data_IF_245846088934
#
_entry.id   IF_245846088934
#
_cell.length_a   1.000
_cell.length_b   1.000
_cell.length_c   1.000
_cell.angle_alpha   90.00
_cell.angle_beta   90.00
_cell.angle_gamma   90.00
#
_symmetry.space_group_name_H-M   'P 1'
#
loop_
_entity.id
_entity.type
_entity.pdbx_description
1 polymer ?
#
# COMPACT_ATOMS: atom_id res chain seq x y z
N UNK A 1 -6.71 -9.87 -15.84
CA UNK A 1 -6.54 -9.09 -15.00
C UNK A 1 -7.48 -9.50 -13.84
N UNK A 2 -7.16 -9.31 -12.63
CA UNK A 2 -7.95 -9.39 -11.10
C UNK A 2 -7.49 -7.76 -10.49
N UNK A 3 -8.80 -7.06 -10.22
CA UNK A 3 -8.63 -6.09 -9.06
C UNK A 3 -8.73 -6.54 -7.21
N UNK A 4 -7.85 -6.56 -6.43
CA UNK A 4 -7.83 -7.41 -5.68
C UNK A 4 -8.54 -6.23 -4.27
N UNK A 5 -9.20 -6.14 -3.72
CA UNK A 5 -8.76 -5.38 -2.07
C UNK A 5 -8.47 -6.50 -1.01
N UNK A 6 -7.14 -5.66 -0.94
CA UNK A 6 -5.96 -6.40 -0.60
C UNK A 6 -6.68 -5.86 1.69
N UNK A 7 -6.73 -6.99 2.09
CA UNK A 7 -6.45 -6.96 3.48
C UNK A 7 -5.39 -6.47 4.49
N UNK A 8 -5.42 -6.15 5.57
CA UNK A 8 -4.17 -5.96 6.34
C UNK A 8 -3.60 -6.79 6.79
N UNK A 9 -2.58 -7.02 6.62
CA UNK A 9 -1.53 -7.81 7.29
C UNK A 9 -1.29 -8.84 5.94
N UNK A 10 -1.42 -8.76 4.97
CA UNK A 10 -1.11 -9.23 3.60
C UNK A 10 -0.45 -8.85 3.08
N UNK A 11 0.96 -9.37 2.66
CA UNK A 11 2.31 -8.51 1.75
C UNK A 11 1.10 -8.51 0.04
N UNK A 12 1.47 -7.94 -1.43
CA UNK A 12 0.99 -8.20 -2.35
C UNK A 12 1.69 -9.65 -2.51
N UNK A 13 3.00 -10.27 -2.27
CA UNK A 13 2.94 -11.28 -3.01
C UNK A 13 2.41 -12.46 -1.79
N UNK A 14 1.95 -12.26 -0.83
CA UNK A 14 1.11 -13.05 -0.15
C UNK A 14 -0.38 -13.25 -1.51
N UNK A 15 -0.79 -12.05 -1.11
CA UNK A 15 -2.27 -12.04 -2.68
C UNK A 15 -1.58 -12.97 -4.04
N UNK A 16 0.10 -12.61 -4.39
CA UNK A 16 0.26 -13.42 -5.62
C UNK A 16 0.50 -14.77 -5.18
N UNK A 17 0.81 -15.23 -4.49
CA UNK A 17 0.55 -16.90 -3.72
C UNK A 17 -0.64 -17.50 -3.63
N UNK A 18 -1.77 -17.01 -3.30
CA UNK A 18 -2.80 -17.27 -3.05
C UNK A 18 -3.69 -16.97 -4.70
N UNK A 19 -3.24 -16.46 -5.38
CA UNK A 19 -3.77 -16.38 -7.19
C UNK A 19 -3.38 -17.15 -7.77
N UNK A 20 -1.82 -17.54 -7.24
CA UNK A 20 -1.45 -18.64 -8.07
C UNK A 20 -2.10 -19.76 -7.79
N UNK A 21 -2.30 -20.18 -6.50
CA UNK A 21 -3.16 -21.66 -5.81
C UNK A 21 -4.03 -21.71 -6.54
N UNK A 22 -4.96 -20.76 -6.56
CA UNK A 22 -6.29 -20.78 -7.11
C UNK A 22 -6.59 -20.36 -8.53
N UNK A 23 -5.90 -20.00 -9.50
CA UNK A 23 -5.99 -20.60 -10.28
C UNK A 23 -5.16 -21.60 -11.80
N UNK A 24 -3.93 -22.01 -10.47
CA UNK A 24 -3.37 -22.66 -11.40
C UNK A 24 -2.11 -22.33 -12.77
N UNK A 25 -2.56 -21.24 -12.52
CA UNK A 25 -1.42 -20.00 -13.61
C UNK A 25 -0.03 -19.79 -12.78
N UNK A 26 0.96 -20.33 -13.28
CA UNK A 26 2.40 -20.30 -13.30
C UNK A 26 2.75 -18.52 -12.81
N UNK A 27 2.43 -17.87 -14.41
CA UNK A 27 2.40 -16.31 -14.46
C UNK A 27 1.74 -15.27 -14.10
N UNK A 28 2.15 -15.15 -12.55
CA UNK A 28 0.98 -14.20 -12.02
C UNK A 28 2.22 -12.88 -10.91
N UNK A 29 1.87 -12.08 -11.70
CA UNK A 29 2.55 -10.62 -10.84
C UNK A 29 1.49 -9.33 -10.15
N UNK A 30 1.39 -8.48 -9.90
CA UNK A 30 1.00 -7.25 -9.00
C UNK A 30 1.71 -5.86 -10.13
N UNK A 31 0.50 -5.12 -10.33
CA UNK A 31 1.23 -3.71 -10.88
C UNK A 31 0.68 -2.89 -9.51
N UNK A 32 1.96 -2.89 -8.72
CA UNK A 32 1.78 -1.38 -7.80
C UNK A 32 1.89 -1.77 -6.32
N UNK A 33 2.86 -1.54 -5.59
CA UNK A 33 2.99 -2.14 -4.22
C UNK A 33 2.01 -1.91 -3.09
N UNK A 34 1.71 -2.56 -2.32
CA UNK A 34 0.43 -1.67 -1.16
C UNK A 34 1.23 -2.12 0.03
N UNK A 35 1.70 -1.72 0.58
CA UNK A 35 2.07 -2.19 2.22
C UNK A 35 2.04 -3.08 3.16
N UNK A 36 1.86 -3.94 3.93
CA UNK A 36 1.20 -4.89 4.61
C UNK A 36 0.04 -4.62 5.45
N UNK A 37 0.25 -3.24 5.98
CA UNK A 37 -0.62 -2.66 6.60
C UNK A 37 -1.82 -2.01 5.78
N UNK A 38 -1.56 -1.16 4.85
CA UNK A 38 -2.39 -0.78 4.24
C UNK A 38 -3.34 -2.01 3.52
N UNK A 39 -4.70 -1.18 3.06
CA UNK A 39 -5.62 -1.77 2.05
C UNK A 39 -5.85 -1.58 1.25
N UNK A 40 -7.25 -2.06 0.36
CA UNK A 40 -7.65 -1.49 -1.19
C UNK A 40 -6.75 -2.11 -2.32
N UNK A 41 -6.94 -1.67 -2.96
CA UNK A 41 -6.65 -1.56 -4.45
C UNK A 41 -5.86 -2.41 -5.15
N UNK A 42 -5.14 -3.56 -5.28
CA UNK A 42 -4.17 -4.61 -5.62
C UNK A 42 -4.32 -5.07 -7.05
N UNK A 43 -4.04 -4.35 -8.32
CA UNK A 43 -3.91 -5.21 -9.50
C UNK A 43 -2.98 -6.40 -9.61
N UNK A 44 -3.41 -7.29 -9.77
CA UNK A 44 -3.15 -8.90 -10.00
C UNK A 44 -3.25 -9.39 -11.49
N UNK A 45 -2.28 -9.51 -12.41
CA UNK A 45 -1.76 -9.81 -13.46
C UNK A 45 -1.68 -10.91 -13.45
N UNK A 46 -2.47 -11.90 -14.97
CA UNK A 46 -1.92 -13.18 -14.65
C UNK A 46 -1.76 -13.48 -16.57
N UNK A 47 -0.87 -14.24 -16.37
CA UNK A 47 -0.63 -15.14 -17.80
C UNK A 47 0.37 -13.45 -18.63
N UNK A 48 -0.50 -13.72 -19.65
CA UNK A 48 0.36 -12.43 -20.50
C UNK A 48 0.10 -10.96 -20.09
N UNK A 49 -1.34 -11.13 -19.45
CA UNK A 49 -1.44 -9.75 -18.74
C UNK A 49 -0.16 -9.05 -18.07
N UNK A 50 0.78 -9.88 -17.59
CA UNK A 50 1.87 -9.34 -16.82
C UNK A 50 2.50 -8.62 -17.91
N UNK A 51 2.38 -8.53 -19.14
CA UNK A 51 3.14 -7.31 -20.25
C UNK A 51 2.89 -5.98 -19.77
N UNK A 52 1.28 -6.00 -19.19
CA UNK A 52 0.78 -4.65 -19.08
C UNK A 52 1.21 -3.94 -17.60
N UNK A 53 2.25 -4.05 -17.02
CA UNK A 53 2.62 -4.05 -15.98
C UNK A 53 3.51 -2.01 -16.16
N UNK A 54 4.24 -2.33 -16.80
CA UNK A 54 4.67 -1.00 -17.00
C UNK A 54 3.68 0.18 -17.25
N UNK A 55 2.63 -0.15 -17.88
CA UNK A 55 1.64 0.61 -18.28
C UNK A 55 0.30 1.11 -17.03
N UNK A 56 0.89 0.00 -16.10
CA UNK A 56 -0.06 0.02 -14.70
C UNK A 56 0.75 0.69 -13.43
N UNK A 57 1.70 0.09 -13.04
CA UNK A 57 2.51 0.97 -12.40
C UNK A 57 2.73 2.55 -11.96
N UNK A 58 2.74 3.01 -13.66
CA UNK A 58 2.79 4.65 -13.71
C UNK A 58 1.60 5.26 -13.46
N UNK A 59 0.75 4.74 -13.50
CA UNK A 59 -0.70 5.47 -13.34
C UNK A 59 -1.38 6.13 -12.22
N UNK A 60 -1.83 7.00 -12.03
CA UNK A 60 -1.99 7.60 -10.62
C UNK A 60 -2.69 7.39 -9.65
N UNK A 61 -2.43 7.67 -8.26
CA UNK A 61 -3.10 6.68 -7.34
C UNK A 61 -3.61 7.47 -6.28
N UNK A 62 -4.42 7.24 -6.05
CA UNK A 62 -5.36 7.92 -4.78
C UNK A 62 -5.31 7.09 -3.47
N UNK A 63 -5.10 7.28 -2.35
CA UNK A 63 -4.59 7.03 -0.96
C UNK A 63 -5.53 8.39 0.57
N UNK A 64 -6.24 7.43 0.80
CA UNK A 64 -6.92 7.87 1.86
C UNK A 64 -5.74 7.47 3.27
N UNK A 65 -5.63 8.38 4.04
CA UNK A 65 -4.24 8.22 5.17
C UNK A 65 -4.98 8.67 6.39
N UNK A 66 -4.67 8.47 7.70
CA UNK A 66 -4.69 9.08 8.99
C UNK A 66 -3.33 8.90 9.05
N UNK A 67 -2.66 10.39 9.57
CA UNK A 67 -1.62 10.66 10.18
C UNK A 67 -1.76 11.10 11.69
N UNK A 68 -0.79 10.65 12.15
CA UNK A 68 -0.30 11.24 13.92
C UNK A 68 1.19 11.57 13.66
N UNK A 69 0.44 13.26 14.19
CA UNK A 69 1.68 14.37 14.46
C UNK A 69 2.13 13.96 15.80
N UNK A 70 3.29 14.50 15.23
CA UNK A 70 4.10 14.41 17.15
C UNK A 70 4.90 13.08 17.43
N UNK A 71 4.59 12.05 16.88
CA UNK A 71 5.49 10.77 16.45
C UNK A 71 6.10 11.08 15.48
N UNK A 72 7.25 9.75 15.97
CA UNK A 72 8.28 9.40 14.46
C UNK A 72 8.65 7.90 14.99
N UNK A 73 8.43 6.59 14.33
CA UNK A 73 9.00 5.60 14.16
C UNK A 73 9.82 5.36 12.89
N UNK A 74 10.20 4.20 13.17
CA UNK A 74 11.70 4.03 12.22
C UNK A 74 11.12 3.39 11.26
N UNK A 75 9.75 2.85 10.88
CA UNK A 75 9.11 2.30 9.72
C UNK A 75 8.50 3.32 8.92
N UNK A 76 8.33 4.98 9.65
CA UNK A 76 6.96 5.79 9.22
C UNK A 76 5.58 5.46 9.12
N UNK A 77 5.53 3.92 9.74
CA UNK A 77 3.93 3.84 10.00
C UNK A 77 3.82 3.65 11.46
N UNK A 78 2.88 3.15 12.23
CA UNK A 78 2.00 2.41 13.43
C UNK A 78 2.80 1.12 13.38
N UNK A 79 3.58 0.94 12.78
CA UNK A 79 3.83 -0.81 12.64
C UNK A 79 5.32 -0.68 13.59
N UNK A 80 6.16 0.47 13.01
CA UNK A 80 7.41 0.70 13.46
C UNK A 80 7.83 1.08 14.98
N UNK A 81 8.94 0.72 15.71
CA UNK A 81 9.09 1.43 16.76
C UNK A 81 9.14 2.84 16.83
N UNK A 82 9.29 3.70 17.63
CA UNK A 82 9.15 4.89 18.10
C UNK A 82 10.33 5.62 18.55
N UNK A 83 11.07 6.45 17.66
CA UNK A 83 12.24 6.90 17.94
C UNK A 83 12.46 8.30 18.84
N UNK A 84 10.68 9.09 18.41
CA UNK A 84 10.15 10.41 18.99
C UNK A 84 9.34 10.78 19.56
N UNK A 85 9.02 11.32 20.17
CA UNK A 85 7.60 11.31 20.93
C UNK A 85 7.83 12.77 21.03
N UNK A 86 6.80 14.33 20.69
CA UNK A 86 7.00 15.28 21.31
C UNK A 86 5.24 16.26 21.14
N UNK A 87 4.87 17.11 22.02
CA UNK A 87 3.70 17.47 22.20
C UNK A 87 3.32 18.43 20.96
N UNK A 88 2.06 18.66 20.69
CA UNK A 88 1.72 19.03 19.00
C UNK A 88 0.72 19.80 19.72
N UNK A 89 1.42 21.25 20.05
CA UNK A 89 1.03 22.19 20.15
C UNK A 89 -0.02 23.15 18.80
N UNK A 90 -0.87 24.05 19.74
CA UNK A 90 -1.26 25.13 18.28
C UNK A 90 -1.31 24.01 17.29
N UNK A 91 -1.87 22.98 16.68
CA UNK A 91 -2.22 22.14 15.23
C UNK A 91 -3.70 22.87 14.83
N UNK A 92 -3.59 23.56 13.57
CA UNK A 92 -4.61 24.08 13.05
C UNK A 92 -4.88 23.66 11.70
N UNK A 93 -6.06 23.55 10.78
CA UNK A 93 -5.92 23.32 9.35
C UNK A 93 -5.58 24.13 8.73
N UNK A 94 -5.07 25.63 8.81
CA UNK A 94 -4.86 26.24 7.96
C UNK A 94 -2.91 26.35 8.15
N UNK A 95 -2.53 25.87 9.26
CA UNK A 95 -0.95 25.66 9.46
C UNK A 95 -0.77 24.22 9.00
N UNK A 96 -1.99 23.25 8.62
CA UNK A 96 -1.43 22.08 7.97
C UNK A 96 -1.61 22.21 6.25
N UNK A 97 -2.24 23.14 6.02
CA UNK A 97 -2.10 23.62 4.40
C UNK A 97 -1.51 25.01 4.22
N UNK A 98 -0.33 25.03 4.60
CA UNK A 98 0.77 25.88 4.48
C UNK A 98 2.27 25.29 4.68
N UNK A 99 1.87 23.93 5.20
CA UNK A 99 3.30 23.29 5.18
C UNK A 99 3.70 22.32 4.33
#
# INVERSE_FOLDING_TARGET
MLVVDKGRGATPFDVVAIARRRLGVRRIGHAGTLDPDATGVLPILVGEATKLTPYLVDQDKEYLATVRFGVTTDTHDVSGRILSEAPVDDLTTARLEEA
#
